data_IF_913777799148
#
_entry.id   IF_913777799148
#
_cell.length_a   1.000
_cell.length_b   1.000
_cell.length_c   1.000
_cell.angle_alpha   90.00
_cell.angle_beta   90.00
_cell.angle_gamma   90.00
#
_symmetry.space_group_name_H-M   'P 1'
#
loop_
_entity.id
_entity.type
_entity.pdbx_description
1 polymer ?
#
# COMPACT_ATOMS: atom_id res chain seq x y z
N UNK A 1 -22.16 9.56 24.92
CA UNK A 1 -23.47 8.63 24.41
C UNK A 1 -25.33 9.83 24.09
N UNK A 2 -24.86 10.98 23.12
CA UNK A 2 -25.80 11.69 23.02
C UNK A 2 -27.02 10.86 21.77
N UNK A 3 -26.64 10.05 20.90
CA UNK A 3 -27.74 9.45 19.81
C UNK A 3 -28.52 8.61 20.48
N UNK A 4 -27.82 7.58 21.34
CA UNK A 4 -28.62 6.54 22.19
C UNK A 4 -29.47 7.44 23.19
N UNK A 5 -29.05 8.88 23.49
CA UNK A 5 -30.19 9.11 25.00
C UNK A 5 -31.17 10.10 23.73
N UNK A 6 -31.13 9.82 22.76
CA UNK A 6 -32.22 10.56 21.57
C UNK A 6 -33.17 9.03 21.20
N UNK A 7 -33.10 8.13 21.50
CA UNK A 7 -33.15 7.04 21.00
C UNK A 7 -33.13 6.37 19.41
N UNK A 8 -31.83 7.17 19.13
CA UNK A 8 -31.57 6.99 17.79
C UNK A 8 -30.63 5.60 18.03
N UNK A 9 -30.87 4.53 17.20
CA UNK A 9 -29.82 3.31 17.12
C UNK A 9 -28.38 3.88 16.69
N UNK A 10 -27.76 3.72 18.04
CA UNK A 10 -26.20 4.07 16.98
C UNK A 10 -25.16 2.48 18.07
N UNK A 11 -24.22 2.61 16.88
CA UNK A 11 -22.86 1.37 17.82
C UNK A 11 -21.33 2.04 17.30
N UNK A 12 -20.71 1.45 17.68
CA UNK A 12 -19.17 1.50 17.34
C UNK A 12 -18.83 0.44 16.44
N UNK A 13 -18.18 0.52 15.45
CA UNK A 13 -17.68 -0.33 14.05
C UNK A 13 -15.79 0.24 14.84
N UNK A 14 -15.25 -0.77 14.23
CA UNK A 14 -13.43 -0.82 14.47
C UNK A 14 -12.69 -1.59 13.69
N UNK A 15 -11.88 -1.57 13.44
CA UNK A 15 -11.00 -2.25 12.30
C UNK A 15 -9.72 -2.54 14.36
N UNK A 16 -9.44 -3.72 13.86
CA UNK A 16 -8.79 -4.43 14.70
C UNK A 16 -7.20 -3.90 14.49
N UNK A 17 -7.05 -4.09 13.13
CA UNK A 17 -5.59 -3.51 12.79
C UNK A 17 -6.11 -3.25 11.19
N UNK A 18 -5.25 -1.91 10.85
CA UNK A 18 -5.43 -1.35 9.46
C UNK A 18 -4.55 -2.77 8.47
N UNK A 19 -5.02 -2.99 7.05
CA UNK A 19 -4.11 -3.90 6.09
C UNK A 19 -2.92 -2.92 5.75
N UNK A 20 -2.78 -1.58 5.57
CA UNK A 20 -1.78 -0.85 5.07
C UNK A 20 -1.68 0.36 5.80
N UNK A 21 -1.84 0.50 7.24
CA UNK A 21 -1.31 1.25 8.39
C UNK A 21 -1.06 0.27 9.51
N UNK A 22 -1.03 1.37 10.40
CA UNK A 22 -0.28 1.20 11.82
C UNK A 22 -1.19 1.63 12.56
N UNK A 23 -1.74 1.19 13.47
CA UNK A 23 -3.15 1.28 14.38
C UNK A 23 -4.01 0.42 14.10
N UNK A 24 -5.34 0.30 15.03
CA UNK A 24 -6.50 0.01 14.73
C UNK A 24 -7.33 1.35 14.92
N UNK A 25 -8.55 1.07 14.40
CA UNK A 25 -9.56 2.46 14.70
C UNK A 25 -10.76 1.96 14.43
N UNK A 26 -11.65 3.06 15.58
CA UNK A 26 -12.87 3.21 15.61
C UNK A 26 -14.13 3.74 15.34
N UNK A 27 -15.06 3.61 14.62
CA UNK A 27 -15.90 4.90 14.50
C UNK A 27 -17.45 4.61 14.87
N UNK A 28 -17.86 5.64 15.06
CA UNK A 28 -19.67 5.51 15.26
C UNK A 28 -20.37 5.30 13.92
N UNK A 29 -21.64 4.35 14.00
CA UNK A 29 -22.21 4.33 12.92
C UNK A 29 -23.97 4.21 13.46
N UNK A 30 -24.77 5.16 12.86
CA UNK A 30 -25.65 4.95 13.08
C UNK A 30 -26.61 3.80 11.99
N UNK A 31 -27.97 2.95 13.23
CA UNK A 31 -28.85 2.32 12.03
C UNK A 31 -29.94 2.37 11.92
N UNK A 32 -30.18 3.02 10.79
CA UNK A 32 -31.32 3.29 9.81
C UNK A 32 -32.32 1.92 8.91
N UNK A 33 -33.36 1.49 9.10
CA UNK A 33 -33.68 0.69 8.70
C UNK A 33 -33.18 -0.87 8.07
N UNK A 34 -32.15 -1.18 9.16
CA UNK A 34 -31.18 -2.66 9.04
C UNK A 34 -30.24 -1.72 8.88
N UNK A 35 -29.62 -0.43 7.99
CA UNK A 35 -28.66 0.23 6.81
C UNK A 35 -27.74 0.63 8.25
N UNK A 36 -26.31 0.44 7.66
CA UNK A 36 -25.37 1.10 8.54
C UNK A 36 -24.89 2.27 8.01
N UNK A 37 -25.15 3.30 8.68
CA UNK A 37 -24.38 4.65 8.29
C UNK A 37 -23.58 5.24 9.35
N UNK A 38 -21.85 4.78 8.44
CA UNK A 38 -20.68 5.22 9.28
C UNK A 38 -20.41 6.98 9.20
N UNK A 39 -19.98 7.38 10.49
CA UNK A 39 -19.65 8.75 10.67
C UNK A 39 -17.96 9.13 11.74
N UNK A 40 -17.50 10.23 11.53
CA UNK A 40 -16.83 10.55 12.57
C UNK A 40 -17.15 12.10 12.94
N UNK A 41 -17.36 12.20 14.39
CA UNK A 41 -18.07 13.56 14.83
C UNK A 41 -17.09 14.68 14.34
N UNK A 42 -15.70 14.33 14.57
CA UNK A 42 -14.57 15.44 14.90
C UNK A 42 -13.44 15.58 14.25
N UNK A 43 -13.65 14.56 12.52
CA UNK A 43 -12.27 14.35 12.12
C UNK A 43 -12.51 15.24 10.92
N UNK A 44 -13.04 15.69 10.04
CA UNK A 44 -13.84 16.56 8.88
C UNK A 44 -14.47 17.01 8.77
N UNK A 45 -14.84 17.60 7.83
CA UNK A 45 -16.08 18.88 7.93
C UNK A 45 -17.67 17.63 7.37
N UNK A 46 -17.07 16.37 6.12
CA UNK A 46 -17.74 15.23 5.45
C UNK A 46 -17.78 14.25 6.16
N UNK A 47 -18.51 14.57 7.55
CA UNK A 47 -18.71 13.50 8.30
C UNK A 47 -19.03 12.26 8.05
N UNK A 48 -19.88 12.50 7.05
CA UNK A 48 -20.58 11.25 6.67
C UNK A 48 -19.81 10.27 5.79
N UNK A 49 -18.66 10.51 5.23
CA UNK A 49 -18.18 9.73 3.78
C UNK A 49 -17.43 8.50 4.29
N UNK A 50 -17.99 7.92 5.53
CA UNK A 50 -17.05 7.12 6.11
C UNK A 50 -16.84 5.39 5.41
N UNK A 51 -18.17 5.43 4.83
CA UNK A 51 -18.39 3.96 4.36
C UNK A 51 -17.76 4.17 3.04
N UNK A 52 -17.75 5.22 2.16
CA UNK A 52 -17.37 5.65 0.97
C UNK A 52 -15.36 5.36 0.86
N UNK A 53 -14.80 5.86 2.16
CA UNK A 53 -13.51 5.79 2.37
C UNK A 53 -12.60 4.40 2.89
N UNK A 54 -13.71 3.89 3.62
CA UNK A 54 -13.48 2.11 4.37
C UNK A 54 -14.31 1.19 3.48
N UNK A 55 -13.89 1.39 2.42
CA UNK A 55 -14.53 0.65 1.09
C UNK A 55 -13.82 -0.61 0.59
N UNK A 56 -12.10 -0.52 0.98
CA UNK A 56 -11.13 -1.18 0.54
C UNK A 56 -11.25 -1.01 -0.79
N UNK A 57 -11.48 0.25 -1.99
CA UNK A 57 -11.58 0.49 -3.38
C UNK A 57 -10.98 1.73 -3.76
N UNK A 58 -11.71 2.47 -3.27
CA UNK A 58 -11.60 3.95 -3.49
C UNK A 58 -10.17 4.44 -2.52
N UNK A 59 -9.44 5.49 -3.44
CA UNK A 59 -8.24 6.72 -2.77
C UNK A 59 -8.84 7.57 -2.15
N UNK A 60 -9.16 7.97 -1.07
CA UNK A 60 -9.75 9.08 -0.63
C UNK A 60 -8.69 10.26 -0.85
N UNK A 61 -9.05 12.15 -1.15
CA UNK A 61 -8.00 12.56 -1.87
C UNK A 61 -7.56 13.54 -0.68
N UNK A 62 -8.07 13.21 0.95
CA UNK A 62 -7.16 13.94 1.93
C UNK A 62 -6.13 13.05 2.59
N UNK A 63 -6.88 11.76 2.69
CA UNK A 63 -6.01 10.50 3.41
C UNK A 63 -5.68 9.23 2.71
N UNK A 64 -5.51 8.97 1.39
CA UNK A 64 -5.40 7.98 0.41
C UNK A 64 -6.11 6.77 0.72
N UNK A 65 -5.26 5.82 0.47
CA UNK A 65 -6.13 4.27 0.95
C UNK A 65 -6.42 4.28 2.01
N UNK A 66 -7.49 3.53 2.27
CA UNK A 66 -7.91 2.59 3.45
C UNK A 66 -7.63 0.95 3.15
N UNK A 67 -7.04 -0.03 3.59
CA UNK A 67 -7.57 -1.43 3.75
C UNK A 67 -7.50 -2.05 4.80
N UNK A 68 -8.95 -2.14 5.04
CA UNK A 68 -9.48 -3.52 6.07
C UNK A 68 -9.57 -4.63 5.76
N UNK A 69 -8.95 -5.67 6.63
CA UNK A 69 -8.61 -6.73 6.90
C UNK A 69 -10.35 -7.04 6.95
N UNK A 70 -10.76 -6.75 8.25
CA UNK A 70 -12.45 -6.85 9.05
C UNK A 70 -12.82 -6.13 9.52
N UNK A 71 -13.79 -5.50 9.46
CA UNK A 71 -14.88 -4.83 10.55
C UNK A 71 -15.58 -5.37 11.20
N UNK A 72 -15.63 -5.08 12.70
CA UNK A 72 -16.32 -5.39 13.51
C UNK A 72 -17.33 -4.28 14.08
N UNK A 73 -18.32 -4.79 14.73
CA UNK A 73 -19.24 -4.38 15.64
C UNK A 73 -19.54 -4.08 16.73
N UNK A 74 -19.14 -3.42 17.83
CA UNK A 74 -19.37 -3.81 19.22
C UNK A 74 -21.11 -4.29 19.50
N UNK A 75 -21.69 -5.16 20.49
CA UNK A 75 -23.09 -5.38 20.66
C UNK A 75 -23.24 -5.93 21.62
N UNK A 76 -23.99 -5.57 22.78
CA UNK A 76 -24.75 -5.52 23.80
C UNK A 76 -25.07 -7.40 23.89
N UNK A 77 -25.20 -8.12 23.07
CA UNK A 77 -25.69 -9.33 22.81
C UNK A 77 -24.50 -9.90 23.03
N UNK A 78 -24.33 -10.99 23.23
CA UNK A 78 -23.14 -11.98 23.47
C UNK A 78 -23.32 -13.04 21.88
N UNK A 79 -22.13 -13.32 21.59
CA UNK A 79 -21.94 -13.83 20.70
C UNK A 79 -20.44 -15.08 20.75
N UNK A 80 -20.87 -15.89 20.96
CA UNK A 80 -19.54 -16.90 21.14
C UNK A 80 -19.47 -17.98 20.49
N UNK A 81 -18.31 -17.88 20.23
CA UNK A 81 -18.15 -18.96 18.49
C UNK A 81 -16.38 -19.26 18.16
N UNK A 82 -16.40 -19.71 17.38
CA UNK A 82 -14.77 -20.15 16.82
C UNK A 82 -14.42 -20.92 18.20
N UNK A 83 -12.86 -20.10 18.07
CA UNK A 83 -11.84 -21.39 19.34
C UNK A 83 -12.54 -21.03 20.40
N UNK A 84 -13.24 -19.26 20.95
CA UNK A 84 -13.44 -19.19 22.48
C UNK A 84 -14.87 -20.21 22.85
N UNK A 85 -15.81 -20.72 21.65
CA UNK A 85 -16.47 -22.03 21.97
C UNK A 85 -16.09 -23.44 21.88
N UNK A 86 -14.81 -23.64 21.45
CA UNK A 86 -14.05 -24.94 21.46
C UNK A 86 -13.60 -24.85 23.22
N UNK A 87 -13.96 -26.33 23.85
CA UNK A 87 -13.68 -26.46 25.04
C UNK A 87 -11.99 -27.25 25.22
N UNK A 88 -11.88 -27.31 24.10
CA UNK A 88 -10.59 -28.00 23.92
C UNK A 88 -9.01 -27.20 23.73
N UNK A 89 -9.61 -25.90 23.66
CA UNK A 89 -8.72 -25.05 23.94
C UNK A 89 -8.76 -23.75 24.47
N UNK A 90 -7.39 -23.55 24.75
CA UNK A 90 -7.31 -22.89 26.04
C UNK A 90 -6.89 -21.40 26.04
N UNK A 91 -7.65 -20.79 26.85
CA UNK A 91 -7.81 -19.35 26.83
C UNK A 91 -7.12 -18.36 26.15
N UNK A 92 -5.14 -18.97 26.96
CA UNK A 92 -4.15 -18.65 26.76
C UNK A 92 -3.72 -18.79 25.06
N UNK A 93 -4.31 -19.43 24.43
CA UNK A 93 -3.65 -19.75 23.04
C UNK A 93 -4.65 -19.62 22.06
N UNK A 94 -5.88 -18.41 22.61
CA UNK A 94 -6.68 -17.47 21.55
C UNK A 94 -6.30 -16.03 21.62
N UNK A 95 -5.98 -15.26 20.37
CA UNK A 95 -5.72 -13.74 20.46
C UNK A 95 -6.88 -13.46 21.07
N UNK A 96 -6.49 -12.34 21.52
CA UNK A 96 -7.08 -11.07 22.48
C UNK A 96 -8.13 -10.53 21.92
N UNK A 97 -8.54 -10.46 20.61
CA UNK A 97 -9.50 -9.87 19.89
C UNK A 97 -10.82 -10.93 19.54
N UNK A 98 -10.47 -12.26 19.88
CA UNK A 98 -11.14 -13.56 20.03
C UNK A 98 -11.30 -14.04 21.34
N UNK A 99 -11.23 -13.60 22.00
CA UNK A 99 -11.43 -13.62 23.71
C UNK A 99 -13.06 -12.86 23.96
N UNK A 100 -13.02 -11.98 23.15
CA UNK A 100 -14.35 -10.98 23.65
C UNK A 100 -15.26 -11.35 22.40
N UNK A 101 -16.55 -11.59 23.39
CA UNK A 101 -18.06 -12.02 22.81
C UNK A 101 -19.10 -10.80 22.29
N UNK A 102 -18.57 -9.62 22.45
CA UNK A 102 -19.29 -8.15 22.55
C UNK A 102 -19.12 -7.92 21.05
N UNK A 103 -18.92 -8.53 20.00
CA UNK A 103 -18.28 -7.99 18.69
C UNK A 103 -19.42 -8.97 17.71
N UNK A 104 -19.69 -8.64 16.36
CA UNK A 104 -20.24 -9.05 15.58
C UNK A 104 -19.06 -8.76 14.34
N UNK A 105 -18.54 -9.04 13.31
CA UNK A 105 -18.29 -9.02 11.79
C UNK A 105 -19.42 -8.65 10.98
N UNK A 106 -18.48 -7.39 10.56
CA UNK A 106 -19.79 -6.55 9.79
C UNK A 106 -19.34 -6.24 8.37
N UNK A 107 -17.93 -6.75 8.28
CA UNK A 107 -17.05 -6.59 7.03
C UNK A 107 -17.79 -6.75 5.38
N UNK A 108 -18.74 -7.35 5.46
CA UNK A 108 -19.61 -7.23 4.31
C UNK A 108 -20.64 -5.62 4.02
N UNK A 109 -20.73 -5.30 5.45
CA UNK A 109 -21.49 -3.61 5.20
C UNK A 109 -20.44 -2.57 4.54
N UNK A 110 -19.29 -2.75 5.03
CA UNK A 110 -18.39 -1.61 4.30
C UNK A 110 -17.52 -2.22 2.72
N UNK A 111 -17.24 -3.19 2.40
CA UNK A 111 -16.69 -3.63 1.56
C UNK A 111 -16.77 -4.88 0.98
N UNK A 112 -16.43 -5.70 -0.19
CA UNK A 112 -16.83 -6.81 -1.08
C UNK A 112 -16.02 -7.93 -0.49
N UNK A 113 -16.16 -8.50 0.25
CA UNK A 113 -15.00 -9.72 0.74
C UNK A 113 -15.26 -11.12 0.35
N UNK A 114 -13.99 -11.92 0.46
CA UNK A 114 -13.39 -13.02 -0.34
C UNK A 114 -13.59 -14.31 0.96
N UNK A 115 -13.77 -15.09 0.30
CA UNK A 115 -13.17 -16.47 1.63
C UNK A 115 -11.93 -17.05 1.32
N UNK A 116 -10.98 -17.28 2.04
CA UNK A 116 -9.72 -17.45 1.63
C UNK A 116 -9.07 -18.85 2.16
N UNK A 117 -8.83 -19.67 1.52
CA UNK A 117 -8.51 -21.33 1.69
C UNK A 117 -6.64 -21.21 1.88
N UNK A 118 -6.14 -21.56 2.66
CA UNK A 118 -4.89 -21.57 2.87
C UNK A 118 -4.53 -23.11 3.09
N UNK A 119 -3.61 -23.50 2.51
CA UNK A 119 -2.47 -24.95 3.15
C UNK A 119 -1.55 -24.37 4.15
N UNK A 120 -1.53 -25.17 4.95
CA UNK A 120 -0.86 -24.71 6.20
C UNK A 120 0.30 -25.49 5.92
N UNK A 121 1.55 -24.71 5.22
CA UNK A 121 2.89 -26.12 4.99
C UNK A 121 3.74 -25.57 6.12
N UNK A 122 3.56 -24.74 7.22
CA UNK A 122 4.32 -24.70 8.51
C UNK A 122 4.32 -25.52 9.71
N UNK A 123 5.13 -26.09 10.32
CA UNK A 123 5.30 -26.83 11.84
C UNK A 123 4.23 -26.25 12.46
N UNK A 124 3.26 -26.92 12.47
CA UNK A 124 2.02 -26.89 13.51
C UNK A 124 2.31 -27.55 14.92
N UNK A 125 2.30 -26.60 16.37
CA UNK A 125 2.29 -26.65 17.66
C UNK A 125 1.69 -27.90 17.78
N UNK A 126 2.36 -28.53 18.95
CA UNK A 126 0.59 -29.73 19.19
C UNK A 126 -0.63 -29.26 20.10
N UNK A 127 -1.52 -29.71 19.68
CA UNK A 127 -3.13 -29.65 19.91
C UNK A 127 -3.67 -28.29 19.37
N UNK A 128 -2.60 -27.65 17.92
CA UNK A 128 -3.41 -26.59 17.66
C UNK A 128 -4.75 -26.84 16.79
N UNK A 129 -5.55 -26.13 17.29
CA UNK A 129 -7.34 -26.65 16.35
C UNK A 129 -7.60 -25.50 15.66
N UNK A 130 -6.70 -24.71 15.80
CA UNK A 130 -6.92 -22.97 15.23
C UNK A 130 -6.13 -22.46 14.48
N UNK A 131 -5.85 -22.27 13.01
CA UNK A 131 -5.16 -21.25 12.40
C UNK A 131 -5.82 -19.60 12.61
N UNK A 132 -4.73 -18.68 11.96
CA UNK A 132 -5.19 -16.99 12.16
C UNK A 132 -4.83 -16.44 10.87
N UNK A 133 -5.32 -15.53 10.53
CA UNK A 133 -4.96 -14.50 9.53
C UNK A 133 -4.69 -13.61 9.69
N UNK A 134 -3.36 -13.05 9.96
CA UNK A 134 -2.37 -11.72 10.22
C UNK A 134 -2.40 -10.71 9.79
N UNK A 135 -2.35 -9.41 9.71
CA UNK A 135 -2.12 -7.97 9.03
C UNK A 135 -0.91 -7.81 10.13
N UNK A 136 0.59 -7.11 8.80
CA UNK A 136 1.13 -6.24 9.70
C UNK A 136 0.96 -5.11 10.01
N UNK A 137 1.96 -4.70 11.60
CA UNK A 137 1.38 -3.52 11.69
C UNK A 137 2.25 -3.36 13.17
N UNK A 138 3.43 -1.58 13.54
CA UNK A 138 4.14 -1.79 14.70
C UNK A 138 4.89 -2.63 14.65
N UNK A 139 5.43 -3.46 13.20
CA UNK A 139 7.11 -4.66 13.02
C UNK A 139 6.22 -5.75 14.08
N UNK A 140 5.03 -5.97 14.18
CA UNK A 140 4.23 -7.16 14.15
C UNK A 140 3.20 -7.52 13.45
N UNK A 141 2.98 -9.11 14.07
CA UNK A 141 1.74 -9.45 13.06
C UNK A 141 0.27 -9.41 13.94
N UNK A 142 -1.03 -8.84 13.85
CA UNK A 142 -1.90 -8.77 14.65
C UNK A 142 -2.72 -9.68 13.71
N UNK A 143 -3.14 -10.97 14.54
CA UNK A 143 -4.45 -11.71 14.25
C UNK A 143 -5.90 -10.83 14.07
N UNK A 144 -6.39 -11.05 12.55
CA UNK A 144 -7.69 -10.23 12.68
C UNK A 144 -8.83 -11.51 11.96
N UNK A 145 -8.96 -12.54 11.93
CA UNK A 145 -10.03 -13.52 11.41
C UNK A 145 -9.22 -15.18 11.96
N UNK A 146 -9.66 -16.11 12.60
CA UNK A 146 -9.79 -17.57 12.62
C UNK A 146 -10.74 -18.02 11.64
N UNK A 147 -9.66 -19.70 11.30
CA UNK A 147 -10.39 -20.77 10.58
C UNK A 147 -10.35 -22.03 11.19
N UNK A 148 -10.92 -22.73 11.80
CA UNK A 148 -10.59 -24.35 12.22
C UNK A 148 -9.62 -24.65 10.97
N UNK A 149 -9.12 -25.99 11.69
CA UNK A 149 -8.18 -26.85 10.78
C UNK A 149 -8.48 -27.53 10.92
N UNK A 150 -8.80 -28.33 9.66
CA UNK A 150 -9.28 -28.99 8.45
C UNK A 150 -8.22 -29.81 7.48
N UNK A 151 -7.58 -30.63 8.00
CA UNK A 151 -6.74 -31.79 6.69
C UNK A 151 -5.63 -30.81 6.56
N UNK A 152 -5.00 -30.42 7.32
CA UNK A 152 -4.00 -29.14 6.95
C UNK A 152 -4.53 -27.88 6.74
N UNK A 153 -6.04 -27.57 6.12
CA UNK A 153 -6.12 -26.47 5.19
C UNK A 153 -6.67 -25.32 6.85
N UNK A 154 -6.79 -24.79 6.24
CA UNK A 154 -7.94 -23.30 7.17
C UNK A 154 -8.89 -22.31 5.89
N UNK A 155 -9.87 -22.34 6.10
CA UNK A 155 -10.85 -21.66 5.09
C UNK A 155 -11.34 -20.61 5.96
N UNK A 156 -10.44 -19.01 6.17
CA UNK A 156 -10.58 -17.79 6.57
C UNK A 156 -12.14 -16.94 5.99
N UNK A 157 -12.96 -16.71 6.44
CA UNK A 157 -14.09 -16.31 5.99
C UNK A 157 -14.08 -14.66 6.19
N UNK A 158 -14.89 -14.28 4.82
CA UNK A 158 -15.10 -13.02 4.83
C UNK A 158 -13.90 -11.63 4.63
N UNK A 159 -12.70 -12.06 3.92
CA UNK A 159 -11.78 -11.28 4.42
C UNK A 159 -11.61 -10.01 3.17
N UNK A 160 -11.12 -8.87 4.04
CA UNK A 160 -10.65 -7.78 2.78
C UNK A 160 -10.46 -7.71 1.69
N UNK A 161 -9.68 -7.58 0.56
CA UNK A 161 -9.33 -7.67 -0.55
C UNK A 161 -8.20 -6.27 -0.72
N UNK A 162 -7.27 -6.57 -1.50
CA UNK A 162 -5.68 -5.38 -1.79
C UNK A 162 -5.34 -5.49 -0.31
N UNK A 163 -4.69 -6.28 0.08
CA UNK A 163 -3.79 -6.19 1.58
C UNK A 163 -2.81 -7.90 1.34
N UNK A 164 -1.91 -7.69 1.81
CA UNK A 164 -0.92 -8.80 2.31
C UNK A 164 -1.70 -9.23 3.75
N UNK A 165 -1.49 -10.77 4.01
CA UNK A 165 -1.50 -11.59 5.34
C UNK A 165 -0.52 -12.28 5.34
N UNK A 166 -0.33 -12.54 6.45
CA UNK A 166 0.44 -14.37 7.49
C UNK A 166 -0.48 -14.49 8.17
N UNK A 167 -0.96 -15.97 7.32
CA UNK A 167 -0.90 -17.11 8.15
C UNK A 167 -0.36 -17.76 8.79
N UNK A 168 -0.61 -18.06 10.42
CA UNK A 168 0.05 -17.89 11.82
C UNK A 168 -1.01 -18.85 12.88
N UNK A 169 -0.29 -19.88 13.45
CA UNK A 169 -0.79 -19.94 14.58
C UNK A 169 -0.08 -19.44 16.17
N UNK A 170 -0.91 -19.39 16.83
CA UNK A 170 -1.30 -19.08 18.43
C UNK A 170 -1.21 -19.91 19.21
N UNK A 171 0.26 -19.63 19.85
CA UNK A 171 0.18 -20.48 21.60
C UNK A 171 1.00 -19.59 22.82
N UNK A 172 0.46 -19.59 23.71
CA UNK A 172 0.66 -18.73 24.73
C UNK A 172 1.04 -17.70 24.63
N UNK A 173 0.26 -16.47 23.73
CA UNK A 173 0.84 -15.17 23.31
C UNK A 173 1.43 -15.21 22.25
N UNK A 174 2.44 -16.51 21.88
CA UNK A 174 3.66 -16.29 20.81
C UNK A 174 3.22 -16.79 19.11
N UNK A 175 3.38 -16.12 18.21
CA UNK A 175 2.68 -16.28 17.02
C UNK A 175 3.51 -16.82 16.43
N UNK A 176 2.81 -18.01 15.78
CA UNK A 176 4.70 -19.21 15.02
C UNK A 176 3.84 -18.96 12.95
N UNK A 177 4.64 -18.54 11.95
CA UNK A 177 3.72 -18.76 10.63
C UNK A 177 3.75 -20.58 10.52
N UNK A 178 2.12 -20.36 9.83
CA UNK A 178 1.91 -21.68 9.52
C UNK A 178 1.90 -21.74 8.22
N UNK A 179 1.87 -20.86 7.39
CA UNK A 179 2.51 -20.54 5.90
C UNK A 179 3.25 -19.54 5.36
N UNK A 180 3.53 -19.05 4.76
CA UNK A 180 4.23 -18.15 3.68
C UNK A 180 2.66 -17.15 3.68
N UNK A 181 3.62 -15.86 4.00
CA UNK A 181 2.55 -14.43 3.60
C UNK A 181 2.55 -14.42 2.05
N UNK A 182 0.78 -14.12 1.80
CA UNK A 182 0.61 -13.63 0.90
C UNK A 182 -0.44 -12.19 0.66
N UNK A 183 -0.25 -11.99 -0.73
CA UNK A 183 -0.67 -11.28 -1.11
C UNK A 183 -2.73 -10.87 -1.63
N UNK A 184 -3.64 -10.98 -1.13
CA UNK A 184 -4.44 -11.17 -1.70
C UNK A 184 -5.48 -10.13 -2.55
N UNK A 185 -5.20 -9.94 -3.88
CA UNK A 185 -5.21 -9.18 -5.04
C UNK A 185 -7.12 -8.84 -5.22
N UNK A 186 -7.45 -8.00 -5.56
CA UNK A 186 -8.80 -6.98 -5.42
C UNK A 186 -10.13 -8.09 -6.21
N UNK A 187 -9.01 -8.60 -7.09
CA UNK A 187 -10.10 -10.12 -7.83
C UNK A 187 -10.18 -11.11 -7.30
N UNK A 188 -9.60 -11.48 -5.84
CA UNK A 188 -9.83 -12.59 -4.61
C UNK A 188 -8.74 -13.43 -5.20
N UNK A 189 -7.71 -13.27 -6.15
CA UNK A 189 -6.29 -14.18 -6.50
C UNK A 189 -5.62 -13.93 -5.16
N UNK A 190 -5.10 -14.93 -4.84
CA UNK A 190 -3.80 -15.10 -4.00
C UNK A 190 -2.25 -14.74 -4.47
N UNK A 191 -1.50 -13.96 -4.29
CA UNK A 191 -0.27 -14.18 -4.72
C UNK A 191 0.69 -14.46 -3.45
N UNK A 192 1.73 -15.65 -3.57
CA UNK A 192 2.49 -15.75 -2.28
C UNK A 192 3.92 -15.07 -2.44
N UNK A 193 4.44 -14.29 -1.43
CA UNK A 193 5.42 -13.49 -1.67
C UNK A 193 6.81 -14.12 -0.52
N UNK A 194 6.91 -15.34 -1.56
CA UNK A 194 8.04 -16.12 -1.06
C UNK A 194 9.55 -15.83 -1.28
N UNK A 195 9.54 -15.14 -2.12
CA UNK A 195 11.20 -14.68 -2.48
C UNK A 195 11.88 -15.44 -3.56
N UNK A 196 11.09 -16.22 -4.06
CA UNK A 196 11.92 -17.49 -4.61
C UNK A 196 12.06 -17.35 -5.92
N UNK A 197 11.93 -15.69 -7.03
CA UNK A 197 11.78 -15.53 -7.74
C UNK A 197 13.66 -14.95 -8.95
N UNK A 198 14.43 -15.54 -7.91
CA UNK A 198 16.06 -14.55 -8.05
C UNK A 198 16.14 -13.57 -7.39
N UNK A 199 17.01 -12.70 -7.82
CA UNK A 199 17.24 -11.31 -7.26
C UNK A 199 17.13 -10.17 -8.22
N UNK A 200 16.82 -8.73 -7.65
CA UNK A 200 17.01 -7.80 -8.49
C UNK A 200 17.42 -6.86 -7.92
N UNK A 201 17.37 -5.57 -7.97
CA UNK A 201 17.94 -4.35 -7.36
C UNK A 201 16.72 -3.74 -6.86
N UNK A 202 16.84 -2.97 -5.62
CA UNK A 202 15.31 -2.42 -5.25
C UNK A 202 16.31 -1.08 -4.40
N UNK A 203 15.31 -0.11 -5.32
CA UNK A 203 15.70 0.91 -4.60
C UNK A 203 14.17 1.87 -3.80
N UNK A 204 14.22 2.58 -2.67
CA UNK A 204 13.71 2.90 -1.48
C UNK A 204 14.09 3.60 -0.74
N UNK A 205 12.83 5.01 -0.63
CA UNK A 205 13.22 6.13 -0.04
C UNK A 205 12.73 6.83 1.44
N UNK A 206 11.72 5.59 1.70
CA UNK A 206 11.07 5.68 2.46
C UNK A 206 11.05 4.49 3.51
N UNK A 207 9.89 4.63 4.52
CA UNK A 207 9.89 3.47 5.79
C UNK A 207 8.56 3.59 6.46
N UNK A 208 7.37 4.57 5.77
CA UNK A 208 6.40 4.77 6.64
C UNK A 208 4.91 4.13 5.62
N UNK A 209 5.17 3.42 4.94
CA UNK A 209 3.58 3.28 3.70
C UNK A 209 2.78 4.56 4.08
N UNK A 210 1.10 4.07 3.92
CA UNK A 210 0.15 5.03 3.91
C UNK A 210 0.69 6.24 4.44
N UNK A 211 1.15 6.37 5.63
CA UNK A 211 1.09 7.59 6.32
C UNK A 211 1.53 8.82 5.94
N UNK A 212 2.84 8.04 4.75
CA UNK A 212 3.71 9.26 3.60
C UNK A 212 2.06 10.24 3.09
N UNK A 213 1.03 9.78 2.90
CA UNK A 213 0.57 10.21 2.00
C UNK A 213 0.21 11.78 2.26
N UNK A 214 -0.37 12.37 3.78
CA UNK A 214 -0.15 13.49 4.16
C UNK A 214 1.05 14.09 3.84
N UNK A 215 1.92 13.64 4.04
CA UNK A 215 3.03 14.34 4.14
C UNK A 215 3.65 14.80 3.42
N UNK A 216 3.30 14.31 1.80
CA UNK A 216 3.41 14.31 0.31
C UNK A 216 2.42 14.97 -0.76
N UNK A 217 1.56 15.38 0.10
CA UNK A 217 -0.04 16.03 -0.52
C UNK A 217 0.38 16.77 -1.73
N UNK A 218 1.66 17.84 -1.63
CA UNK A 218 1.40 19.12 -2.26
C UNK A 218 2.28 18.37 -3.26
N UNK A 219 3.08 17.45 -3.21
CA UNK A 219 3.87 16.61 -4.29
C UNK A 219 2.54 15.52 -5.04
N UNK A 220 2.13 15.05 -4.67
CA UNK A 220 1.04 14.50 -5.12
C UNK A 220 -0.01 14.99 -6.00
N UNK A 221 0.01 16.62 -6.09
CA UNK A 221 -0.77 17.33 -6.51
C UNK A 221 -0.51 17.90 -7.52
N UNK A 222 1.19 18.24 -7.28
CA UNK A 222 1.45 18.56 -8.52
C UNK A 222 1.31 18.74 -9.60
N UNK A 223 1.48 17.79 -10.43
CA UNK A 223 1.01 17.06 -11.70
C UNK A 223 -0.25 17.30 -11.65
N UNK A 224 -1.54 17.76 -10.94
CA UNK A 224 -2.45 17.26 -11.76
C UNK A 224 -2.99 18.87 -12.42
N UNK A 225 -3.72 18.26 -13.69
CA UNK A 225 -3.96 19.22 -14.67
C UNK A 225 -2.86 18.99 -15.80
N UNK A 226 -1.63 18.85 -15.91
CA UNK A 226 -0.49 18.14 -16.31
C UNK A 226 -1.13 17.75 -17.81
N UNK A 227 -0.68 18.25 -19.09
CA UNK A 227 -1.08 17.41 -20.31
C UNK A 227 0.56 16.93 -20.78
N UNK A 228 0.32 15.74 -21.46
CA UNK A 228 1.32 15.47 -22.29
C UNK A 228 1.14 15.25 -24.07
N UNK A 229 2.16 15.44 -24.93
CA UNK A 229 1.85 15.73 -26.14
C UNK A 229 2.51 15.21 -27.17
N UNK A 230 2.38 15.09 -27.84
CA UNK A 230 3.39 14.17 -29.11
C UNK A 230 3.93 15.43 -30.22
N UNK A 231 5.60 15.57 -29.92
CA UNK A 231 5.79 16.50 -31.41
C UNK A 231 6.30 15.85 -32.52
N UNK A 232 6.17 16.60 -33.49
CA UNK A 232 6.48 16.47 -35.11
C UNK A 232 7.03 17.82 -35.18
N UNK A 233 8.20 17.87 -36.00
CA UNK A 233 8.99 18.96 -36.17
C UNK A 233 9.11 20.45 -35.28
N UNK A 234 8.94 19.75 -33.79
CA UNK A 234 9.25 21.25 -33.15
C UNK A 234 7.73 21.75 -32.53
N UNK A 235 6.82 20.83 -33.52
CA UNK A 235 5.36 21.45 -33.00
C UNK A 235 4.56 19.91 -32.11
N UNK A 236 3.73 21.21 -31.36
CA UNK A 236 2.68 20.18 -30.62
C UNK A 236 1.52 19.45 -31.87
N UNK A 237 1.47 18.32 -31.90
CA UNK A 237 0.65 17.86 -33.01
C UNK A 237 -1.02 16.91 -32.42
N UNK A 238 -0.64 16.35 -30.93
CA UNK A 238 -1.60 15.35 -30.74
C UNK A 238 -1.49 15.61 -29.16
N UNK A 239 -2.71 15.55 -28.50
CA UNK A 239 -2.49 15.15 -26.73
C UNK A 239 -2.62 13.82 -26.78
N UNK A 240 -2.08 12.84 -26.25
CA UNK A 240 -1.48 11.75 -26.14
C UNK A 240 -1.89 11.18 -25.06
N UNK A 241 -2.19 12.39 -23.55
CA UNK A 241 -2.43 12.60 -22.28
C UNK A 241 -2.75 13.40 -21.29
N UNK A 242 -3.92 13.51 -20.32
CA UNK A 242 -4.12 14.22 -19.86
C UNK A 242 -4.27 14.13 -18.15
N UNK A 243 -3.31 14.56 -17.48
CA UNK A 243 -3.40 13.53 -16.02
C UNK A 243 -4.33 14.60 -14.93
N UNK A 244 -5.24 14.19 -15.22
CA UNK A 244 -6.98 15.27 -14.24
C UNK A 244 -6.81 14.98 -12.85
N UNK A 245 -5.92 14.13 -12.21
CA UNK A 245 -5.81 13.87 -10.93
C UNK A 245 -4.99 14.18 -9.71
N UNK A 246 -4.94 14.09 -8.90
CA UNK A 246 -3.89 13.65 -8.02
C UNK A 246 -3.30 12.46 -8.23
N UNK A 247 -1.66 12.42 -7.94
CA UNK A 247 -0.78 11.46 -8.13
C UNK A 247 -1.32 10.04 -6.75
N UNK A 248 -1.04 9.44 -6.70
CA UNK A 248 -1.16 8.30 -5.80
C UNK A 248 -0.06 7.95 -5.24
N UNK A 249 0.43 7.18 -3.88
CA UNK A 249 1.54 6.94 -3.33
C UNK A 249 2.31 5.81 -4.16
N UNK A 250 1.52 5.11 -4.97
CA UNK A 250 1.52 4.30 -6.14
C UNK A 250 2.24 4.50 -7.48
N UNK A 251 2.52 4.10 -8.01
CA UNK A 251 2.44 4.57 -9.83
C UNK A 251 1.67 4.03 -10.14
N UNK A 252 1.14 5.09 -11.33
CA UNK A 252 -0.42 5.16 -11.95
C UNK A 252 0.35 4.85 -13.62
N UNK A 253 -0.01 3.82 -14.30
CA UNK A 253 -0.03 3.77 -15.63
C UNK A 253 -1.73 3.78 -16.15
N UNK A 254 -1.52 4.94 -17.26
CA UNK A 254 -2.73 5.00 -18.17
C UNK A 254 -2.81 4.53 -19.58
N UNK A 255 -3.46 4.14 -20.31
CA UNK A 255 -3.44 3.77 -20.95
C UNK A 255 -3.60 4.90 -22.21
N UNK A 256 -3.12 5.16 -23.83
CA UNK A 256 -3.25 6.34 -24.43
C UNK A 256 -3.39 5.77 -25.86
N UNK A 257 -4.06 6.37 -26.66
CA UNK A 257 -4.40 6.06 -28.08
C UNK A 257 -3.51 7.47 -29.36
N UNK A 258 -1.91 7.27 -29.16
CA UNK A 258 -1.17 7.50 -30.33
C UNK A 258 -1.52 7.38 -31.59
N UNK A 259 -2.04 8.32 -32.65
CA UNK A 259 -2.33 8.07 -33.95
C UNK A 259 -0.91 8.46 -34.97
N UNK A 260 -0.11 8.67 -34.73
CA UNK A 260 1.42 8.69 -35.05
C UNK A 260 2.53 8.71 -34.44
N UNK A 261 3.86 7.88 -34.62
CA UNK A 261 4.50 7.50 -33.76
C UNK A 261 5.36 8.90 -33.65
N UNK A 262 5.89 8.66 -32.34
CA UNK A 262 6.70 9.83 -31.94
C UNK A 262 8.34 9.76 -31.62
N UNK A 263 9.21 10.46 -31.83
CA UNK A 263 10.31 10.66 -31.29
C UNK A 263 10.34 11.48 -29.76
N UNK A 264 10.28 13.05 -30.32
CA UNK A 264 9.91 13.82 -29.35
C UNK A 264 8.67 13.99 -28.28
N UNK A 265 8.42 14.13 -26.96
CA UNK A 265 7.32 14.09 -26.35
C UNK A 265 7.36 15.25 -25.28
N UNK A 266 6.53 16.30 -25.40
CA UNK A 266 6.76 17.30 -24.12
C UNK A 266 5.56 17.48 -23.23
N UNK A 267 5.78 17.47 -22.12
CA UNK A 267 4.99 17.19 -20.80
C UNK A 267 4.84 18.75 -20.15
N UNK A 268 3.63 19.48 -20.57
CA UNK A 268 3.21 20.94 -20.12
C UNK A 268 2.80 20.70 -18.99
N UNK A 269 3.20 21.13 -18.13
CA UNK A 269 3.00 21.82 -16.43
C UNK A 269 1.96 22.28 -16.06
N UNK A 270 1.20 22.05 -15.37
CA UNK A 270 -0.11 23.20 -14.32
C UNK A 270 0.45 24.52 -14.22
N UNK A 271 1.74 24.36 -13.42
CA UNK A 271 2.58 25.20 -12.82
C UNK A 271 4.18 25.57 -13.48
N UNK A 272 5.06 26.24 -12.98
CA UNK A 272 6.40 26.46 -12.77
C UNK A 272 7.02 25.07 -12.08
N UNK A 273 6.30 24.34 -10.97
CA UNK A 273 6.93 23.14 -10.19
C UNK A 273 6.40 21.85 -10.93
N UNK A 274 7.52 20.99 -10.53
CA UNK A 274 7.55 19.49 -11.14
C UNK A 274 8.15 18.49 -10.07
N UNK A 275 7.34 17.67 -9.40
CA UNK A 275 7.86 16.56 -8.85
C UNK A 275 7.24 15.48 -8.78
N UNK A 276 8.48 14.89 -9.61
CA UNK A 276 7.95 13.25 -10.17
C UNK A 276 9.10 12.12 -9.54
N UNK A 277 8.50 11.18 -9.13
CA UNK A 277 9.45 9.94 -8.67
C UNK A 277 9.88 9.14 -10.46
N UNK A 278 8.90 9.26 -10.69
CA UNK A 278 9.33 8.61 -12.52
C UNK A 278 8.19 9.05 -13.11
N UNK A 279 8.72 8.75 -14.85
CA UNK A 279 7.69 9.23 -15.82
C UNK A 279 8.49 8.38 -17.30
N UNK A 280 7.32 7.39 -17.46
CA UNK A 280 7.42 5.88 -18.40
C UNK A 280 6.25 6.16 -19.56
N UNK A 281 7.23 5.51 -20.40
CA UNK A 281 5.98 5.29 -21.52
C UNK A 281 6.54 3.99 -22.06
N UNK A 282 5.62 3.60 -22.86
CA UNK A 282 5.20 1.99 -23.32
C UNK A 282 4.67 2.07 -24.41
N UNK A 283 5.04 0.81 -25.03
CA UNK A 283 4.55 0.54 -26.25
C UNK A 283 3.95 -1.07 -25.50
N UNK A 284 2.99 -1.34 -27.00
CA UNK A 284 2.15 -2.82 -26.10
C UNK A 284 3.33 -4.03 -26.01
N UNK A 285 4.44 -3.83 -26.79
CA UNK A 285 5.38 -4.87 -26.31
C UNK A 285 6.24 -4.28 -25.11
N UNK A 286 6.02 -3.33 -24.60
CA UNK A 286 6.48 -2.66 -22.73
C UNK A 286 6.98 -1.54 -22.74
N UNK A 287 7.90 -1.34 -21.77
CA UNK A 287 8.41 -0.16 -21.36
C UNK A 287 9.76 0.51 -22.46
N UNK A 288 9.41 1.76 -22.83
CA UNK A 288 10.26 2.12 -23.43
C UNK A 288 11.34 2.75 -22.66
N UNK A 289 12.80 2.22 -23.10
CA UNK A 289 13.68 2.33 -22.27
C UNK A 289 14.55 3.89 -23.09
N UNK A 290 15.93 4.53 -22.13
CA UNK A 290 17.05 5.37 -22.29
C UNK A 290 16.21 6.59 -22.93
N UNK A 291 15.14 7.03 -22.07
CA UNK A 291 13.99 7.95 -22.11
C UNK A 291 14.86 9.13 -21.50
N UNK A 292 15.40 10.42 -21.92
CA UNK A 292 16.10 11.52 -21.66
C UNK A 292 15.37 12.61 -21.94
N UNK A 293 15.27 12.95 -20.65
CA UNK A 293 14.83 14.80 -19.84
C UNK A 293 15.83 15.65 -21.13
N UNK A 294 15.37 16.53 -22.47
CA UNK A 294 16.05 17.42 -22.95
C UNK A 294 16.23 18.66 -21.90
N UNK A 295 14.99 19.30 -21.91
CA UNK A 295 14.68 20.97 -21.31
C UNK A 295 15.68 20.97 -19.82
N UNK A 296 16.15 21.96 -19.65
CA UNK A 296 17.25 21.84 -18.75
C UNK A 296 16.30 22.20 -17.09
N UNK A 297 16.24 21.92 -16.47
CA UNK A 297 15.48 21.82 -14.74
C UNK A 297 16.11 22.59 -13.87
N UNK A 298 15.77 23.61 -13.08
CA UNK A 298 16.29 23.85 -11.97
C UNK A 298 16.29 22.83 -10.46
N UNK A 299 16.61 22.34 -10.17
CA UNK A 299 16.79 21.02 -8.92
C UNK A 299 16.18 22.22 -7.50
N UNK A 300 15.12 21.49 -6.78
CA UNK A 300 15.01 22.25 -5.45
C UNK A 300 14.96 21.02 -4.35
N UNK A 301 15.17 19.59 -5.08
CA UNK A 301 15.60 18.72 -4.04
C UNK A 301 17.07 18.44 -3.34
N UNK A 302 17.64 17.52 -3.27
CA UNK A 302 19.02 16.89 -2.94
C UNK A 302 19.76 16.39 -3.38
N UNK A 303 20.26 17.25 -4.53
CA UNK A 303 21.44 16.13 -5.15
C UNK A 303 20.91 15.74 -6.78
N UNK A 304 19.62 15.87 -6.41
CA UNK A 304 18.70 15.44 -7.58
C UNK A 304 18.77 15.87 -8.97
N UNK A 305 18.73 15.06 -9.98
CA UNK A 305 18.59 15.42 -10.93
C UNK A 305 17.75 15.22 -11.73
N UNK A 306 17.60 15.90 -13.11
CA UNK A 306 16.74 15.50 -14.28
C UNK A 306 16.41 14.07 -14.91
N UNK A 307 17.63 13.10 -15.12
CA UNK A 307 17.40 12.02 -15.29
C UNK A 307 16.91 10.83 -14.34
N UNK A 308 17.09 11.22 -12.98
CA UNK A 308 16.17 10.31 -12.24
C UNK A 308 14.56 10.54 -12.06
N UNK A 309 14.04 10.75 -13.33
CA UNK A 309 13.01 10.53 -13.49
C UNK A 309 12.12 9.91 -14.74
N UNK A 310 13.13 9.20 -15.18
CA UNK A 310 13.58 8.52 -16.35
C UNK A 310 14.64 7.47 -16.25
N UNK A 311 14.62 7.16 -15.08
CA UNK A 311 15.69 5.81 -14.79
C UNK A 311 15.09 4.92 -14.73
N UNK A 312 14.07 4.42 -14.27
CA UNK A 312 13.32 3.29 -13.79
C UNK A 312 13.09 2.80 -12.47
N UNK A 313 13.50 3.87 -11.70
CA UNK A 313 13.45 3.57 -10.39
C UNK A 313 12.73 4.71 -9.52
N UNK A 314 11.26 4.41 -9.12
CA UNK A 314 10.58 5.50 -8.38
C UNK A 314 11.15 5.98 -7.07
N UNK A 315 12.22 5.73 -6.73
CA UNK A 315 12.77 6.11 -5.16
C UNK A 315 13.59 6.95 -5.22
N UNK A 316 14.48 7.42 -6.86
CA UNK A 316 15.77 8.24 -7.00
C UNK A 316 14.58 9.39 -7.41
N UNK A 317 13.89 9.87 -8.01
CA UNK A 317 12.77 11.10 -8.55
C UNK A 317 13.31 12.39 -8.03
N UNK A 318 12.91 13.63 -9.07
CA UNK A 318 13.45 14.86 -8.92
C UNK A 318 12.13 15.34 -8.73
N UNK A 319 12.40 16.71 -7.72
CA UNK A 319 11.60 17.67 -7.73
C UNK A 319 12.39 19.26 -8.20
N UNK A 320 12.05 19.87 -8.61
CA UNK A 320 12.48 21.51 -9.53
C UNK A 320 11.58 22.55 -9.77
N UNK A 321 12.18 23.20 -10.59
CA UNK A 321 11.09 24.93 -11.30
C UNK A 321 11.65 24.46 -13.10
N UNK A 322 10.80 24.93 -13.36
CA UNK A 322 10.58 24.98 -14.80
C UNK A 322 9.81 26.48 -15.53
N UNK A 323 10.51 27.45 -15.65
CA UNK A 323 9.74 28.72 -16.03
C UNK A 323 9.25 28.60 -17.08
N UNK A 324 9.56 27.82 -17.89
CA UNK A 324 8.41 27.91 -19.36
C UNK A 324 7.37 27.15 -18.84
N UNK A 325 7.03 25.78 -18.13
CA UNK A 325 6.32 24.81 -17.53
C UNK A 325 5.96 24.09 -18.84
N UNK A 326 7.35 23.77 -19.61
CA UNK A 326 7.43 23.00 -20.44
C UNK A 326 8.69 22.00 -20.58
N UNK A 327 8.51 20.31 -20.23
CA UNK A 327 9.74 19.62 -20.29
C UNK A 327 9.61 18.94 -21.63
N UNK A 328 10.71 19.04 -22.57
CA UNK A 328 10.88 18.60 -24.12
C UNK A 328 11.57 17.01 -23.31
N UNK A 329 11.15 16.15 -24.21
CA UNK A 329 11.45 14.26 -23.80
C UNK A 329 11.77 14.27 -24.83
N UNK A 330 13.12 12.83 -25.20
CA UNK A 330 13.20 12.18 -26.29
C UNK A 330 13.66 10.64 -26.19
N UNK A 331 12.24 10.19 -26.61
CA UNK A 331 12.26 8.59 -26.16
C UNK A 331 13.76 7.69 -26.88
N UNK A 332 14.35 8.40 -27.76
CA UNK A 332 15.93 8.06 -28.51
C UNK A 332 15.44 7.39 -30.47
N UNK A 333 13.91 7.09 -30.66
CA UNK A 333 13.40 6.94 -31.64
C UNK A 333 12.29 7.12 -31.56
N UNK A 334 11.40 7.06 -33.06
CA UNK A 334 9.94 7.08 -33.30
C UNK A 334 9.36 5.78 -32.32
N UNK A 335 8.24 5.82 -31.63
CA UNK A 335 7.39 5.14 -31.17
C UNK A 335 5.74 5.13 -31.00
N UNK A 336 4.93 4.64 -31.47
CA UNK A 336 3.64 4.16 -31.12
C UNK A 336 3.65 4.08 -29.41
N UNK A 337 3.30 5.03 -28.79
CA UNK A 337 3.01 5.02 -27.83
C UNK A 337 1.78 5.02 -27.16
N UNK A 338 1.69 3.48 -26.32
CA UNK A 338 0.53 2.65 -25.89
C UNK A 338 -0.03 3.31 -24.70
N UNK A 339 1.16 3.76 -23.61
CA UNK A 339 0.79 3.71 -22.50
C UNK A 339 1.93 4.59 -21.81
N UNK A 340 1.49 5.79 -20.70
CA UNK A 340 2.23 6.72 -19.86
C UNK A 340 2.14 6.25 -18.52
N UNK A 341 2.93 5.87 -17.65
CA UNK A 341 2.95 5.85 -16.28
C UNK A 341 3.92 7.11 -15.49
N UNK A 342 3.01 7.57 -14.50
CA UNK A 342 4.02 8.41 -13.26
C UNK A 342 4.05 8.11 -11.87
N UNK A 343 5.15 8.22 -11.27
CA UNK A 343 5.15 7.48 -10.00
C UNK A 343 5.30 9.51 -9.28
N UNK A 344 4.28 9.35 -8.38
CA UNK A 344 5.08 10.12 -7.32
C UNK A 344 6.19 10.58 -6.74
N UNK A 345 6.64 12.08 -6.75
CA UNK A 345 7.59 11.78 -5.96
C UNK A 345 7.55 12.17 -4.39
N UNK A 346 8.40 11.45 -3.83
CA UNK A 346 7.93 10.92 -2.08
C UNK A 346 9.18 11.46 -1.23
N UNK A 347 8.96 12.89 -0.62
CA UNK A 347 10.03 13.31 0.76
C UNK A 347 10.89 11.99 1.18
N UNK A 348 12.12 11.99 0.93
CA UNK A 348 13.00 10.95 1.75
C UNK A 348 12.16 10.95 3.14
N UNK A 349 12.23 9.86 3.96
CA UNK A 349 12.54 9.21 5.17
C UNK A 349 13.77 9.11 5.66
N UNK A 350 15.01 8.79 4.65
CA UNK A 350 16.45 8.23 5.04
C UNK A 350 17.57 9.93 5.18
N UNK A 351 17.41 9.56 6.29
CA UNK A 351 18.54 10.54 7.04
C UNK A 351 19.99 10.25 7.27
N UNK A 352 21.15 10.54 6.56
CA UNK A 352 22.28 10.89 7.31
C UNK A 352 22.68 11.02 8.46
N UNK A 353 23.07 10.56 9.51
CA UNK A 353 23.67 9.62 9.46
C UNK A 353 23.38 8.60 10.06
N UNK A 354 22.18 8.27 9.94
CA UNK A 354 21.00 7.29 10.26
C UNK A 354 21.47 5.73 10.00
N UNK A 355 21.40 4.57 10.24
CA UNK A 355 21.65 3.52 9.51
C UNK A 355 20.36 2.85 9.43
N UNK A 356 20.19 1.72 8.20
CA UNK A 356 18.54 1.39 7.66
C UNK A 356 19.22 -0.22 7.12
N UNK A 357 18.53 -1.14 7.95
CA UNK A 357 18.67 -2.48 7.55
C UNK A 357 16.89 -3.26 6.61
N UNK A 358 17.64 -3.58 5.28
CA UNK A 358 16.61 -4.11 4.32
C UNK A 358 16.39 -5.64 4.62
N UNK A 359 14.89 -5.91 5.56
CA UNK A 359 14.63 -7.29 5.14
C UNK A 359 14.23 -7.98 4.66
N UNK A 360 13.85 -9.11 4.53
CA UNK A 360 12.97 -9.95 3.70
C UNK A 360 12.14 -10.84 4.27
N UNK A 361 11.26 -11.64 4.53
CA UNK A 361 10.25 -12.49 4.82
C UNK A 361 10.43 -13.85 4.32
N UNK A 362 11.26 -14.49 5.25
CA UNK A 362 11.54 -15.97 5.17
C UNK A 362 11.25 -17.10 6.77
N UNK A 363 9.95 -17.32 6.83
CA UNK A 363 9.29 -17.26 7.90
C UNK A 363 9.90 -16.67 9.53
N UNK A 364 9.95 -15.57 9.31
CA UNK A 364 11.08 -14.83 9.82
C UNK A 364 11.44 -13.61 8.88
N UNK A 365 11.78 -12.41 9.96
CA UNK A 365 12.60 -11.24 9.06
C UNK A 365 14.36 -11.74 9.04
N UNK A 366 14.93 -11.75 8.10
CA UNK A 366 15.82 -12.11 7.64
C UNK A 366 16.76 -10.55 7.07
N UNK A 367 17.77 -10.55 7.22
CA UNK A 367 18.76 -9.11 6.74
C UNK A 367 19.34 -8.86 5.37
N UNK A 368 18.85 -8.47 4.10
CA UNK A 368 19.49 -8.65 3.44
C UNK A 368 21.07 -7.83 3.41
N UNK A 369 20.88 -6.57 3.82
CA UNK A 369 22.01 -5.42 3.79
C UNK A 369 21.73 -4.37 4.73
N UNK A 370 22.59 -3.87 5.54
CA UNK A 370 22.77 -2.96 6.47
C UNK A 370 23.27 -1.65 5.85
N UNK A 371 22.61 -0.22 5.44
CA UNK A 371 22.67 0.95 4.63
C UNK A 371 23.01 2.08 5.84
N UNK A 372 23.97 2.90 5.85
CA UNK A 372 23.80 4.18 6.26
C UNK A 372 23.60 5.10 5.05
N UNK A 373 22.35 6.10 6.01
CA UNK A 373 21.86 6.76 4.61
C UNK A 373 22.74 8.04 4.48
N UNK A 374 22.66 8.35 2.87
CA UNK A 374 23.73 9.42 2.28
C UNK A 374 22.61 10.83 2.24
N UNK A 375 23.18 11.18 1.38
CA UNK A 375 22.81 13.14 1.14
C UNK A 375 22.09 12.69 0.18
N UNK A 376 21.95 11.51 -0.79
CA UNK A 376 20.87 11.22 -2.27
C UNK A 376 19.86 10.86 -1.28
N UNK A 377 19.30 10.83 -0.31
CA UNK A 377 18.22 10.11 0.22
C UNK A 377 17.21 9.29 -0.43
N UNK A 378 17.87 8.42 -0.90
CA UNK A 378 17.11 6.71 -1.50
C UNK A 378 18.00 6.09 -0.69
N UNK A 379 17.81 4.91 -0.78
CA UNK A 379 18.64 3.73 -0.79
C UNK A 379 18.94 2.60 -2.48
N UNK A 380 19.61 2.11 -1.73
CA UNK A 380 19.68 1.16 -3.18
C UNK A 380 20.28 -0.35 -2.52
N UNK A 381 19.40 -1.30 -2.78
CA UNK A 381 19.81 -2.84 -2.62
C UNK A 381 20.27 -3.74 -3.79
N UNK A 382 21.41 -4.33 -3.34
CA UNK A 382 21.67 -5.68 -4.55
C UNK A 382 21.23 -6.67 -4.30
N UNK A 383 20.74 -7.47 -5.24
CA UNK A 383 20.84 -9.21 -5.06
C UNK A 383 19.27 -9.33 -3.74
N UNK A 384 18.51 -8.44 -4.25
CA UNK A 384 17.24 -8.70 -3.31
C UNK A 384 16.11 -9.61 -3.81
N UNK A 385 15.85 -10.67 -2.44
CA UNK A 385 14.92 -11.75 -3.55
C UNK A 385 13.48 -11.45 -3.90
N UNK A 386 13.68 -11.91 -4.58
CA UNK A 386 12.43 -11.30 -6.45
C UNK A 386 10.72 -11.73 -5.98
N UNK A 387 10.24 -11.26 -5.65
CA UNK A 387 8.64 -11.43 -5.04
C UNK A 387 8.91 -11.84 -3.34
N UNK A 388 9.25 -11.23 -2.70
CA UNK A 388 9.43 -10.91 -1.13
C UNK A 388 9.11 -10.07 -0.38
N UNK A 389 8.05 -10.49 0.77
CA UNK A 389 7.97 -9.32 1.60
C UNK A 389 8.99 -8.69 2.13
N UNK A 390 9.05 -7.03 1.94
CA UNK A 390 10.29 -6.71 2.53
C UNK A 390 9.76 -5.57 3.40
N UNK A 391 10.68 -4.75 4.42
CA UNK A 391 10.87 -4.31 5.08
C UNK A 391 11.77 -3.01 5.02
N UNK A 392 12.33 -2.20 4.90
CA UNK A 392 13.30 -1.12 5.76
C UNK A 392 13.48 -0.61 7.34
N UNK A 393 14.02 -1.61 7.80
CA UNK A 393 14.31 -1.20 9.33
C UNK A 393 15.16 0.20 9.45
N UNK A 394 14.89 1.36 10.02
CA UNK A 394 15.53 2.16 10.89
C UNK A 394 15.94 1.47 12.14
N UNK A 395 17.50 1.29 12.15
CA UNK A 395 17.88 0.89 13.20
C UNK A 395 18.42 1.94 14.51
N UNK A 396 18.27 3.42 14.08
CA UNK A 396 18.29 3.93 15.31
C UNK A 396 16.96 3.65 16.05
N UNK A 397 15.51 3.07 15.53
CA UNK A 397 14.16 3.44 15.82
C UNK A 397 14.18 2.22 17.20
N UNK A 398 13.82 2.15 18.49
CA UNK A 398 14.22 1.15 18.97
C UNK A 398 12.60 0.71 19.47
N UNK A 399 12.19 -0.95 19.44
CA UNK A 399 11.15 -1.35 19.89
C UNK A 399 10.08 -1.52 18.69
N UNK A 400 8.78 -1.48 19.05
CA UNK A 400 7.71 -1.37 17.84
C UNK A 400 7.15 -0.21 17.10
N UNK A 401 7.91 -0.36 16.31
CA UNK A 401 8.02 1.44 15.31
C UNK A 401 7.31 1.44 14.06
N UNK A 402 7.52 2.32 13.16
CA UNK A 402 6.46 2.58 12.27
C UNK A 402 6.49 2.35 11.02
N UNK A 403 7.82 1.51 10.82
CA UNK A 403 8.10 0.80 9.73
C UNK A 403 7.15 -0.04 8.68
N UNK A 404 6.89 0.09 7.76
CA UNK A 404 6.15 -0.93 7.12
C UNK A 404 6.54 -2.06 6.23
N UNK A 405 5.68 -2.60 5.54
CA UNK A 405 5.94 -3.99 4.89
C UNK A 405 5.89 -2.95 3.44
N UNK A 406 6.33 -3.73 2.56
CA UNK A 406 6.51 -3.13 1.08
C UNK A 406 6.85 -4.66 0.07
N UNK A 407 6.14 -4.20 -1.42
CA UNK A 407 6.76 -5.65 -2.53
C UNK A 407 7.27 -4.79 -3.27
N UNK A 408 8.29 -5.27 -3.63
CA UNK A 408 8.99 -4.20 -5.10
C UNK A 408 8.64 -4.91 -6.38
N UNK A 409 8.05 -4.20 -6.95
CA UNK A 409 8.01 -4.10 -8.62
C UNK A 409 8.18 -3.56 -10.08
N UNK A 410 8.85 -3.83 -10.98
CA UNK A 410 9.05 -3.16 -11.93
C UNK A 410 9.61 -1.71 -11.46
N UNK A 411 10.68 -1.62 -10.78
CA UNK A 411 11.55 -0.57 -10.33
C UNK A 411 10.86 0.18 -8.81
N UNK A 412 9.27 -0.06 -8.52
CA UNK A 412 8.66 0.67 -7.71
C UNK A 412 8.43 -0.05 -5.98
N UNK A 413 8.32 0.70 -5.53
CA UNK A 413 7.46 0.64 -3.89
C UNK A 413 6.50 0.31 -3.83
N UNK A 414 5.50 -1.10 -3.69
CA UNK A 414 4.20 -0.98 -3.42
C UNK A 414 4.03 -1.15 -1.70
N UNK A 415 3.63 0.08 -1.17
CA UNK A 415 3.74 -0.16 0.01
C UNK A 415 2.01 -1.53 0.42
N UNK A 416 2.29 -2.31 1.29
CA UNK A 416 1.16 -3.14 1.72
C UNK A 416 0.49 -2.55 3.02
#
# INVERSE_FOLDING_TARGET
MLLSSLGIPVAIDFVPAWGNRNNSHTWNVVLINGESHAFEAFWDNDRWKYKRIYNNRDDDELWGRFRLPKVYRYTYSNHIEGPLADVEVDKADIPELFRSVKKVDVSSEYFETADVTVELTGEAPQGVKYAYLAVFGYQDWHPVQWAKIENGRAVFREMGKDMVYLPVYYKRGGLLPAAEPFRLRNDGTMEKLSGNEGTEEVAVRMVTGAPAYDQNREYLGCMKGSRIVGLLDGKSEEELCRWTDSLALQSVVRKVSARLPYRFVRLLLPSDSIALGELSFYTEEGRIGNVRIITPMRATGRNEVPGMITDGLGATGYRGRVAERLVDIDLGKEYMVSHIGMTSYLKTQLFCPDEFELRYWDNGWKTVERKQADHKGYLVFERVPRGALLMLKNCRWKGKTAERIFTYEKGDVKWE
#
